data_IF_613227585528
#
_entry.id   IF_613227585528
#
_cell.length_a   1.000
_cell.length_b   1.000
_cell.length_c   1.000
_cell.angle_alpha   90.00
_cell.angle_beta   90.00
_cell.angle_gamma   90.00
#
_symmetry.space_group_name_H-M   'P 1'
#
loop_
_entity.id
_entity.type
_entity.pdbx_description
1 polymer ?
#
# COMPACT_ATOMS: atom_id res chain seq x y z
N UNK A 1 -1.73 -16.42 -9.16
CA UNK A 1 -2.02 -15.58 -9.62
C UNK A 1 -1.62 -14.45 -10.16
N UNK A 2 -1.92 -13.60 -10.85
CA UNK A 2 -1.85 -12.25 -11.65
C UNK A 2 -2.89 -11.32 -11.80
N UNK A 3 -2.53 -10.46 -10.39
CA UNK A 3 -3.35 -9.42 -10.02
C UNK A 3 -3.35 -8.67 -11.16
N UNK A 4 -2.26 -7.77 -11.69
CA UNK A 4 -2.39 -6.43 -13.23
C UNK A 4 -0.97 -7.02 -14.04
N UNK A 5 -1.05 -7.17 -15.23
CA UNK A 5 -0.34 -7.42 -16.24
C UNK A 5 0.00 -6.63 -17.54
N UNK A 6 -0.96 -5.68 -17.53
CA UNK A 6 -1.48 -5.06 -18.72
C UNK A 6 -1.13 -3.59 -18.37
N UNK A 7 -0.77 -2.30 -19.37
CA UNK A 7 -0.48 -1.35 -19.54
C UNK A 7 -0.04 -0.75 -18.12
N UNK A 8 1.29 -1.22 -17.65
CA UNK A 8 2.23 -1.36 -16.25
C UNK A 8 3.21 -1.04 -16.94
N UNK A 9 4.10 0.11 -16.56
CA UNK A 9 5.60 0.90 -17.63
C UNK A 9 6.45 0.59 -16.26
N UNK A 10 6.44 1.58 -15.13
CA UNK A 10 6.71 1.47 -14.27
C UNK A 10 6.37 1.92 -12.81
N UNK A 11 5.99 0.58 -12.09
CA UNK A 11 4.99 0.74 -11.09
C UNK A 11 5.80 0.95 -9.53
N UNK A 12 5.78 1.89 -8.73
CA UNK A 12 6.64 2.45 -7.82
C UNK A 12 6.39 2.28 -6.21
N UNK A 13 5.34 2.94 -6.13
CA UNK A 13 4.49 2.96 -4.74
C UNK A 13 2.87 2.16 -5.09
N UNK A 14 2.55 1.52 -3.33
CA UNK A 14 1.96 0.98 -3.63
C UNK A 14 0.99 0.81 -2.35
N UNK A 15 -0.56 1.28 -2.01
CA UNK A 15 -1.08 1.30 -0.85
C UNK A 15 -2.92 0.44 -1.08
N UNK A 16 -3.20 0.29 -0.31
CA UNK A 16 -4.66 -0.20 -0.35
C UNK A 16 -5.68 0.58 0.66
N UNK A 17 -6.88 0.80 0.04
CA UNK A 17 -8.05 1.50 1.12
C UNK A 17 -8.30 0.47 2.54
N UNK A 18 -7.49 0.92 3.31
CA UNK A 18 -7.79 0.58 4.74
C UNK A 18 -9.38 0.91 5.08
N UNK A 19 -10.32 1.39 4.20
CA UNK A 19 -11.62 1.31 4.81
C UNK A 19 -12.05 -0.10 4.72
N UNK A 20 -13.08 -0.48 5.77
CA UNK A 20 -13.28 -1.72 6.04
C UNK A 20 -14.27 -2.17 4.41
N UNK A 21 -14.38 -3.55 4.35
CA UNK A 21 -15.05 -3.80 3.08
C UNK A 21 -14.31 -3.35 1.55
N UNK A 22 -13.87 -2.15 1.67
CA UNK A 22 -12.98 -2.00 0.47
C UNK A 22 -11.82 -2.80 0.20
N UNK A 23 -12.26 -2.85 -1.37
CA UNK A 23 -11.05 -3.75 -2.51
C UNK A 23 -10.13 -2.99 -3.29
N UNK A 24 -10.38 -1.30 -3.19
CA UNK A 24 -9.15 -1.07 -4.03
C UNK A 24 -7.64 -0.83 -3.84
N UNK A 25 -7.02 -0.89 -4.81
CA UNK A 25 -5.49 -1.30 -4.90
C UNK A 25 -4.94 -0.17 -5.55
N UNK A 26 -4.21 1.09 -5.16
CA UNK A 26 -4.03 2.24 -5.74
C UNK A 26 -2.10 2.34 -5.76
N UNK A 27 -1.93 2.32 -7.07
CA UNK A 27 -0.33 2.23 -6.99
C UNK A 27 0.00 3.25 -8.20
N UNK A 28 1.24 3.74 -7.61
CA UNK A 28 2.31 5.01 -9.01
C UNK A 28 2.44 4.25 -10.04
N UNK A 29 2.61 5.16 -11.46
CA UNK A 29 3.41 4.39 -12.42
C UNK A 29 3.69 5.69 -13.08
N UNK A 30 4.89 6.15 -13.36
CA UNK A 30 5.81 6.82 -13.86
C UNK A 30 6.85 6.84 -15.23
N UNK A 31 6.19 5.79 -15.90
CA UNK A 31 7.05 5.49 -17.12
C UNK A 31 6.11 6.60 -18.54
N UNK A 32 5.53 5.89 -19.28
CA UNK A 32 5.08 7.10 -20.49
C UNK A 32 3.85 7.92 -19.88
N UNK A 33 3.13 7.41 -19.32
CA UNK A 33 1.84 8.13 -18.93
C UNK A 33 2.11 7.76 -17.65
N UNK A 34 2.06 9.07 -16.72
CA UNK A 34 2.81 8.96 -15.02
C UNK A 34 1.31 9.08 -14.60
N UNK A 35 0.92 8.24 -14.11
CA UNK A 35 -0.89 8.14 -13.15
C UNK A 35 -0.53 7.55 -11.60
N UNK A 36 -1.64 7.48 -10.65
CA UNK A 36 -2.50 7.07 -9.94
C UNK A 36 -3.72 6.12 -10.15
N UNK A 37 -3.44 5.12 -10.22
CA UNK A 37 -4.86 3.97 -10.68
C UNK A 37 -5.98 4.84 -11.72
N UNK A 38 -6.02 5.26 -12.49
CA UNK A 38 -6.59 6.04 -13.58
C UNK A 38 -7.94 7.10 -12.80
N UNK A 39 -7.15 8.19 -11.65
CA UNK A 39 -7.68 9.20 -11.09
C UNK A 39 -6.87 10.02 -11.28
N UNK A 40 -5.53 10.01 -11.89
CA UNK A 40 -4.83 11.20 -11.34
C UNK A 40 -4.07 10.59 -12.81
N UNK A 41 -4.19 11.04 -13.96
CA UNK A 41 -3.27 10.97 -15.53
C UNK A 41 -3.11 12.41 -15.68
N UNK A 42 -1.64 12.12 -16.27
CA UNK A 42 -1.53 13.52 -17.26
C UNK A 42 -1.56 14.42 -16.13
N UNK A 43 -1.27 14.74 -14.46
CA UNK A 43 -1.52 15.92 -13.70
C UNK A 43 -0.26 16.63 -13.86
N UNK A 44 -0.30 17.91 -13.44
CA UNK A 44 1.10 18.12 -14.11
C UNK A 44 1.86 18.09 -12.56
N UNK A 45 1.62 17.62 -11.59
CA UNK A 45 1.80 17.65 -9.74
C UNK A 45 2.08 16.34 -9.89
N UNK A 46 2.43 15.25 -11.08
CA UNK A 46 2.90 13.91 -10.87
C UNK A 46 3.87 13.56 -12.11
N UNK A 47 5.05 13.89 -11.99
CA UNK A 47 5.95 14.12 -12.87
C UNK A 47 6.99 12.60 -12.36
N UNK A 48 7.40 12.32 -11.32
CA UNK A 48 8.14 11.16 -10.54
C UNK A 48 7.80 10.67 -9.19
N UNK A 49 6.55 10.34 -9.61
CA UNK A 49 5.76 9.74 -8.26
C UNK A 49 6.35 8.27 -7.78
N UNK A 50 6.74 8.37 -6.60
CA UNK A 50 7.29 7.30 -6.04
C UNK A 50 6.89 6.68 -4.74
N UNK A 51 6.15 7.12 -3.86
CA UNK A 51 5.09 6.50 -3.04
C UNK A 51 3.87 7.00 -2.75
N UNK A 52 2.96 6.04 -2.54
CA UNK A 52 1.46 6.87 -1.96
C UNK A 52 0.71 6.15 -1.00
N UNK A 53 0.02 6.67 -0.33
CA UNK A 53 -0.67 6.75 0.89
C UNK A 53 -2.35 6.88 0.97
N UNK A 54 -3.16 6.04 1.60
CA UNK A 54 -4.52 6.27 1.65
C UNK A 54 -4.91 6.97 2.69
N UNK A 55 -5.48 8.09 2.79
CA UNK A 55 -6.26 8.33 4.00
C UNK A 55 -8.02 8.95 3.84
N UNK A 56 -8.90 8.56 4.73
CA UNK A 56 -10.02 9.13 4.38
C UNK A 56 -10.08 9.17 2.55
N UNK A 57 -10.84 9.88 2.11
CA UNK A 57 -11.30 9.91 1.09
C UNK A 57 -10.16 10.88 -0.03
N UNK A 58 -9.11 10.98 0.38
CA UNK A 58 -7.58 11.49 -0.35
C UNK A 58 -6.15 10.57 -0.43
N UNK A 59 -6.17 10.33 -1.58
CA UNK A 59 -4.83 10.14 -2.00
C UNK A 59 -3.80 11.23 -1.63
N UNK A 60 -2.64 10.78 -1.31
CA UNK A 60 -1.28 11.36 -0.64
C UNK A 60 -0.25 10.63 -1.43
N UNK A 61 0.76 11.30 -2.30
CA UNK A 61 2.11 10.82 -2.57
C UNK A 61 2.69 11.77 -2.62
N UNK A 62 4.30 10.89 -2.88
CA UNK A 62 5.73 11.85 -3.20
C UNK A 62 6.21 11.80 -4.47
N UNK A 63 6.13 12.65 -4.56
CA UNK A 63 6.77 13.06 -6.18
C UNK A 63 8.73 13.71 -5.96
N UNK A 64 9.48 13.09 -6.33
CA UNK A 64 10.92 12.93 -6.29
C UNK A 64 11.17 14.11 -7.10
N UNK A 65 10.49 14.37 -8.68
CA UNK A 65 10.89 15.77 -9.28
C UNK A 65 10.33 17.26 -8.86
N UNK A 66 9.44 17.16 -8.60
CA UNK A 66 8.75 18.33 -7.33
C UNK A 66 9.29 18.68 -5.93
N UNK A 67 10.01 17.59 -5.34
CA UNK A 67 10.40 17.81 -3.73
C UNK A 67 9.31 17.93 -3.17
N UNK A 68 8.34 17.35 -3.16
CA UNK A 68 6.87 17.71 -2.79
C UNK A 68 5.87 16.71 -2.26
N UNK A 69 5.19 16.35 -1.14
CA UNK A 69 3.68 15.88 -1.16
C UNK A 69 2.58 16.40 -1.42
N UNK A 70 2.23 15.83 -2.43
CA UNK A 70 0.66 16.18 -2.95
C UNK A 70 -0.52 15.12 -2.32
N UNK A 71 -1.82 16.21 -2.34
CA UNK A 71 -3.11 15.11 -1.94
C UNK A 71 -4.05 15.66 -2.97
N UNK A 72 -5.07 14.60 -3.06
CA UNK A 72 -6.18 14.93 -4.12
C UNK A 72 -7.06 13.77 -4.14
N UNK A 73 -8.38 14.52 -3.95
CA UNK A 73 -9.10 13.24 -3.78
C UNK A 73 -9.38 12.27 -4.64
N UNK A 74 -9.12 10.51 -3.98
CA UNK A 74 -9.03 9.31 -4.02
C UNK A 74 -9.46 8.58 -5.51
N UNK A 75 -10.63 8.98 -5.71
CA UNK A 75 -11.51 8.49 -6.83
C UNK A 75 -11.94 9.61 -7.91
N UNK A 76 -11.79 10.82 -7.49
CA UNK A 76 -12.08 11.97 -8.33
C UNK A 76 -11.21 12.63 -9.33
N UNK A 77 -9.99 12.32 -8.10
CA UNK A 77 -8.76 13.05 -8.62
C UNK A 77 -9.07 14.63 -8.38
N UNK A 78 -9.69 15.36 -8.09
CA UNK A 78 -9.93 16.79 -8.07
C UNK A 78 -9.54 17.57 -6.46
N UNK A 79 -9.16 18.56 -6.58
CA UNK A 79 -8.70 18.62 -4.81
C UNK A 79 -7.61 19.15 -4.72
N UNK A 80 -6.45 18.93 -5.79
CA UNK A 80 -4.97 18.84 -6.08
C UNK A 80 -4.38 19.72 -5.09
N UNK A 81 -3.62 19.34 -3.89
CA UNK A 81 -2.92 20.31 -3.31
C UNK A 81 -1.38 20.08 -2.75
N UNK A 82 -0.74 20.68 -2.36
CA UNK A 82 0.67 20.77 -2.06
C UNK A 82 0.59 20.57 0.05
N UNK A 83 0.72 19.26 0.27
CA UNK A 83 0.35 18.95 1.69
C UNK A 83 1.98 19.64 2.22
N UNK A 84 3.22 18.96 1.58
CA UNK A 84 4.89 19.61 1.84
C UNK A 84 5.53 20.09 0.79
N UNK A 85 5.86 20.80 1.35
CA UNK A 85 7.28 21.55 0.30
C UNK A 85 8.47 21.74 0.62
N UNK A 86 9.20 21.54 -0.34
CA UNK A 86 10.92 21.05 0.05
C UNK A 86 11.76 20.05 0.73
N UNK A 87 10.56 19.11 0.22
CA UNK A 87 10.88 17.49 1.03
C UNK A 87 12.03 16.69 0.44
N UNK A 88 13.28 17.16 0.35
CA UNK A 88 14.53 16.39 -0.36
C UNK A 88 14.17 15.17 -0.41
N UNK A 89 14.23 14.69 -1.72
CA UNK A 89 14.17 13.41 -1.82
C UNK A 89 13.33 12.32 -1.22
N UNK A 90 11.55 12.97 -1.36
CA UNK A 90 10.79 12.40 -0.87
C UNK A 90 10.20 11.09 -1.34
N UNK A 91 10.97 10.15 -0.96
CA UNK A 91 11.15 8.45 -1.85
C UNK A 91 9.65 7.87 -0.78
N UNK A 92 9.33 8.24 0.55
CA UNK A 92 8.30 7.25 1.11
C UNK A 92 7.17 8.00 1.68
N UNK A 93 5.71 7.77 1.70
CA UNK A 93 5.13 8.52 2.88
C UNK A 93 4.59 7.40 3.42
N UNK A 94 3.76 7.74 4.64
CA UNK A 94 2.96 6.70 5.60
C UNK A 94 2.16 7.58 6.17
N UNK A 95 0.61 7.58 6.46
CA UNK A 95 -0.12 7.76 7.27
C UNK A 95 0.22 7.12 8.54
N UNK A 96 -0.17 7.77 9.82
CA UNK A 96 -0.04 7.51 11.34
C UNK A 96 -0.95 7.63 11.38
N UNK A 97 -2.76 6.71 12.18
CA UNK A 97 -3.25 7.36 12.67
C UNK A 97 -4.16 6.19 13.38
N UNK A 98 -4.50 6.41 14.65
CA UNK A 98 -5.16 5.41 14.83
C UNK A 98 -5.92 4.15 14.36
N UNK A 99 -6.70 4.96 13.90
CA UNK A 99 -8.08 4.24 13.35
C UNK A 99 -7.66 2.93 12.29
N UNK A 100 -6.25 3.43 11.27
CA UNK A 100 -5.14 2.61 10.75
C UNK A 100 -4.86 1.47 11.27
N UNK A 101 -4.35 1.64 12.50
CA UNK A 101 -3.95 0.60 13.78
C UNK A 101 -4.75 0.23 14.76
N UNK A 102 -5.67 -0.34 14.80
CA UNK A 102 -6.99 -0.73 16.24
C UNK A 102 -6.24 -1.63 16.85
N UNK A 103 -6.27 -1.22 18.35
CA UNK A 103 -5.32 -2.07 19.36
C UNK A 103 -6.77 -3.59 19.60
N UNK A 104 -5.81 -3.99 18.54
CA UNK A 104 -6.44 -5.93 18.72
C UNK A 104 -5.35 -7.16 19.11
N UNK A 105 -6.21 -8.08 20.29
CA UNK A 105 -5.20 -9.11 20.18
C UNK A 105 -4.64 -9.80 19.19
N UNK A 106 -3.81 -9.52 19.18
CA UNK A 106 -2.65 -10.41 18.10
C UNK A 106 -2.46 -12.00 18.42
N UNK A 107 -3.48 -12.55 17.65
CA UNK A 107 -3.37 -14.20 17.82
C UNK A 107 -1.29 -14.55 17.46
N UNK A 108 -0.48 -14.43 17.54
CA UNK A 108 0.49 -14.48 17.10
C UNK A 108 1.83 -14.25 18.25
N UNK A 109 1.29 -13.87 19.02
CA UNK A 109 1.76 -13.41 20.40
C UNK A 109 1.71 -14.58 21.15
N UNK A 110 0.17 -15.71 21.23
CA UNK A 110 0.14 -16.60 21.99
C UNK A 110 0.75 -18.14 21.31
N UNK A 111 1.00 -17.89 20.00
CA UNK A 111 1.35 -19.29 19.14
C UNK A 111 2.64 -18.64 18.55
N UNK A 112 3.50 -19.53 19.43
CA UNK A 112 4.78 -19.33 19.01
C UNK A 112 5.33 -20.59 17.58
N UNK A 113 5.71 -19.48 16.58
CA UNK A 113 6.20 -20.37 15.30
C UNK A 113 7.65 -20.08 15.07
N UNK A 114 8.28 -21.23 14.35
CA UNK A 114 9.50 -21.53 14.05
C UNK A 114 10.06 -20.02 13.31
N UNK A 115 9.35 -19.80 12.13
CA UNK A 115 9.47 -18.75 10.97
C UNK A 115 8.37 -17.47 11.48
N UNK A 116 7.14 -18.08 10.41
CA UNK A 116 6.59 -17.19 10.33
C UNK A 116 4.96 -17.38 10.94
N UNK A 117 4.22 -16.88 11.40
CA UNK A 117 2.53 -16.81 11.54
C UNK A 117 2.34 -16.00 11.18
N UNK A 118 1.07 -16.30 10.09
CA UNK A 118 0.49 -15.46 9.42
C UNK A 118 -1.11 -15.26 9.77
N UNK A 119 -2.17 -14.20 9.51
CA UNK A 119 -3.45 -14.36 9.60
C UNK A 119 -3.90 -14.82 8.39
N UNK A 120 -4.42 -15.60 8.78
CA UNK A 120 -5.63 -16.40 7.04
C UNK A 120 -6.99 -15.77 7.12
N UNK A 121 -7.99 -15.71 8.18
CA UNK A 121 -8.95 -14.66 8.75
C UNK A 121 -8.69 -13.97 10.12
N UNK A 122 -9.20 -12.82 10.21
CA UNK A 122 -9.31 -11.88 11.90
C UNK A 122 -9.83 -12.99 12.90
N UNK A 123 -9.91 -14.25 12.42
CA UNK A 123 -9.58 -14.75 13.64
C UNK A 123 -8.93 -16.22 13.39
N UNK A 124 -8.02 -16.29 12.49
CA UNK A 124 -7.71 -17.67 11.99
C UNK A 124 -6.35 -17.36 11.31
N UNK A 125 -5.34 -17.95 11.85
CA UNK A 125 -3.47 -17.87 11.75
C UNK A 125 -3.27 -19.52 11.33
N UNK A 126 -2.36 -19.19 10.07
CA UNK A 126 -1.81 -20.58 9.42
C UNK A 126 -0.09 -20.05 9.89
N UNK A 127 0.35 -20.76 9.98
CA UNK A 127 1.59 -21.10 10.43
C UNK A 127 2.98 -21.63 9.04
N UNK A 128 4.11 -21.20 8.97
CA UNK A 128 4.57 -21.24 7.30
C UNK A 128 5.68 -21.50 7.72
N UNK A 129 6.87 -22.40 7.33
CA UNK A 129 8.10 -22.70 7.02
C UNK A 129 8.53 -21.80 6.11
N UNK A 130 9.96 -21.28 6.49
CA UNK A 130 10.87 -20.65 5.22
C UNK A 130 11.44 -21.75 3.77
N UNK A 131 11.20 -21.28 3.10
CA UNK A 131 11.38 -21.79 1.57
C UNK A 131 12.35 -22.83 1.19
N UNK A 132 13.95 -22.64 2.62
CA UNK A 132 14.96 -23.00 2.07
C UNK A 132 14.68 -24.02 3.64
N UNK A 133 13.50 -24.26 4.05
CA UNK A 133 13.86 -25.79 4.80
C UNK A 133 12.64 -26.67 4.58
N UNK A 134 13.28 -27.90 4.01
CA UNK A 134 12.37 -28.94 3.61
C UNK A 134 12.09 -29.41 4.87
N UNK A 135 10.27 -28.92 4.78
CA UNK A 135 9.50 -29.91 5.94
C UNK A 135 7.85 -29.59 4.69
N UNK A 136 8.05 -30.99 4.23
CA UNK A 136 6.48 -31.05 3.91
C UNK A 136 5.43 -30.48 4.77
N UNK A 137 4.22 -29.94 4.14
CA UNK A 137 3.08 -29.59 4.39
C UNK A 137 2.80 -29.52 5.77
N UNK A 138 3.22 -28.23 6.54
CA UNK A 138 2.21 -28.50 7.84
C UNK A 138 1.68 -27.48 7.72
N UNK A 139 0.51 -27.42 7.30
CA UNK A 139 -0.45 -26.10 7.73
C UNK A 139 -1.05 -26.50 8.42
N UNK A 140 -0.94 -26.43 9.90
CA UNK A 140 -1.63 -26.20 11.12
C UNK A 140 -2.58 -25.42 10.65
N UNK A 141 -3.99 -25.99 10.48
CA UNK A 141 -4.92 -25.26 10.45
C UNK A 141 -5.64 -25.58 12.21
N UNK A 142 -5.09 -24.67 12.99
CA UNK A 142 -5.95 -24.69 14.23
C UNK A 142 -7.58 -24.08 13.87
N UNK A 143 -8.61 -25.60 14.56
CA UNK A 143 -9.66 -24.96 14.79
C UNK A 143 -10.28 -24.54 15.77
#
# INVERSE_FOLDING_TARGET
>A
MVLLNKNISQPRGLSIDPFEGARWLFWTDWGENPRIEGVLTGSHYLLYPHSLSIFEDNVYWTDRQLNRVFSAHKFRGDGETVVSHLVSQPLSIHVHHPVLQPSETNPCTSNPCAHICLLNHPTVYSIHASVNQDTSNKVASVT
#
